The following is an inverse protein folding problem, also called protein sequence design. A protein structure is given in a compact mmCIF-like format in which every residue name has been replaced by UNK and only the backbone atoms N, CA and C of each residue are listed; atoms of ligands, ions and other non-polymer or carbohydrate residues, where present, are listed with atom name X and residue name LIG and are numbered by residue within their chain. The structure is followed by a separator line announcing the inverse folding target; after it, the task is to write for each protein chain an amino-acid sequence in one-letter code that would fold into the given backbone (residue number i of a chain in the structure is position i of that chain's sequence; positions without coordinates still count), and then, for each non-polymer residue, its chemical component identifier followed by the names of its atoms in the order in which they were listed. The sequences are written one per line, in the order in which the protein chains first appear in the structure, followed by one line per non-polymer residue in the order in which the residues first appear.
data_IF_764235059327
#
_entry.id   IF_764235059327
#
_cell.length_a   1.000
_cell.length_b   1.000
_cell.length_c   1.000
_cell.angle_alpha   90.00
_cell.angle_beta   90.00
_cell.angle_gamma   90.00
#
_symmetry.space_group_name_H-M   'P 1'
#
loop_
_entity.id
_entity.type
_entity.pdbx_description
1 polymer ?
#
# COMPACT_ATOMS: atom_id res chain seq x y z
N UNK A 1 -20.28 13.83 2.44
CA UNK A 1 -20.04 12.30 2.90
C UNK A 1 -18.49 11.62 2.80
N UNK A 2 -17.74 11.97 1.67
CA UNK A 2 -16.69 11.45 1.62
C UNK A 2 -15.38 12.22 2.58
N UNK A 3 -15.60 13.65 2.97
CA UNK A 3 -14.87 14.21 3.77
C UNK A 3 -14.75 13.70 5.15
N UNK A 4 -16.27 13.11 5.60
CA UNK A 4 -16.48 12.85 7.00
C UNK A 4 -15.84 11.18 7.34
N UNK A 5 -16.11 10.38 6.14
CA UNK A 5 -15.28 9.11 6.20
C UNK A 5 -13.91 9.49 6.17
N UNK A 6 -13.36 10.34 5.49
CA UNK A 6 -12.12 10.90 5.31
C UNK A 6 -11.29 10.67 6.75
N UNK A 7 -11.67 11.64 7.58
CA UNK A 7 -11.63 11.99 8.82
C UNK A 7 -11.57 11.08 9.71
N UNK A 8 -12.44 10.38 9.53
CA UNK A 8 -12.97 8.95 10.17
C UNK A 8 -11.82 7.85 10.42
N UNK A 9 -11.16 7.61 8.84
CA UNK A 9 -10.04 6.83 8.54
C UNK A 9 -8.62 7.25 9.43
N UNK A 10 -8.29 8.97 9.18
CA UNK A 10 -7.06 9.66 9.97
C UNK A 10 -7.16 9.51 11.30
N UNK A 11 -8.53 9.58 12.26
CA UNK A 11 -8.52 9.40 13.44
C UNK A 11 -8.08 7.98 13.76
N UNK A 12 -8.92 6.64 13.00
CA UNK A 12 -8.91 5.31 13.30
C UNK A 12 -7.21 4.87 13.06
N UNK A 13 -6.93 5.87 12.25
CA UNK A 13 -4.61 5.80 12.32
C UNK A 13 -4.55 6.21 13.24
N UNK A 14 -4.71 6.74 13.39
CA UNK A 14 -4.04 8.02 14.88
C UNK A 14 -3.28 8.83 14.24
N UNK A 15 -3.37 9.36 12.97
CA UNK A 15 -2.72 10.22 12.32
C UNK A 15 -3.68 11.65 12.60
N UNK A 16 -3.09 12.64 12.06
CA UNK A 16 -3.73 14.41 11.45
C UNK A 16 -4.04 14.86 10.56
N UNK A 17 -4.70 15.21 10.39
CA UNK A 17 -4.38 15.85 8.27
C UNK A 17 -3.26 16.54 7.99
N UNK A 18 -2.32 17.08 8.89
CA UNK A 18 -1.22 17.70 8.88
C UNK A 18 -0.06 16.38 8.62
N UNK A 19 -0.35 15.37 9.27
CA UNK A 19 0.76 14.25 8.76
C UNK A 19 0.22 13.85 7.45
N UNK A 20 -0.67 14.17 6.39
CA UNK A 20 -0.69 13.11 5.40
C UNK A 20 -0.06 14.36 4.03
N UNK A 21 0.48 13.69 3.10
CA UNK A 21 1.65 14.36 2.00
C UNK A 21 -0.30 15.11 0.88
N UNK A 22 0.16 16.30 1.06
CA UNK A 22 -0.93 17.00 0.45
C UNK A 22 -0.57 16.88 -1.54
N UNK A 23 0.28 16.26 -1.58
CA UNK A 23 0.43 15.20 -3.24
C UNK A 23 -0.04 14.02 -3.62
N UNK A 24 -0.59 13.06 -2.30
CA UNK A 24 -1.16 12.43 -2.69
C UNK A 24 -2.65 12.29 -1.85
N UNK A 25 -3.68 12.96 -2.64
CA UNK A 25 -5.51 12.65 -2.10
C UNK A 25 -5.32 10.55 -2.01
N UNK A 26 -5.87 10.88 -1.04
CA UNK A 26 -6.89 9.88 -0.30
C UNK A 26 -7.90 9.29 -1.47
N UNK A 27 -7.50 7.89 -1.72
CA UNK A 27 -8.25 7.21 -2.40
C UNK A 27 -8.68 5.83 -2.72
N UNK A 28 -9.83 5.85 -3.35
CA UNK A 28 -9.61 3.68 -3.37
C UNK A 28 -9.22 3.33 -4.65
N UNK A 29 -8.47 2.22 -4.25
CA UNK A 29 -7.91 1.88 -5.98
C UNK A 29 -8.18 0.69 -6.52
N UNK A 30 -8.26 0.68 -7.06
CA UNK A 30 -8.73 -1.60 -7.93
C UNK A 30 -9.86 -1.51 -7.82
N UNK A 31 -10.34 -2.67 -8.29
CA UNK A 31 -11.73 -2.96 -8.35
C UNK A 31 -12.10 -4.34 -7.61
N UNK A 32 -11.86 -5.82 -7.38
CA UNK A 32 -12.13 -6.39 -6.90
C UNK A 32 -10.46 -6.89 -6.06
N UNK A 33 -10.58 -6.16 -4.44
CA UNK A 33 -9.55 -6.16 -3.83
C UNK A 33 -9.04 -4.79 -3.77
N UNK A 34 -9.34 -4.12 -4.07
CA UNK A 34 -9.00 -2.63 -4.06
C UNK A 34 -8.64 -2.44 -2.52
N UNK A 35 -7.81 -0.95 -2.56
CA UNK A 35 -7.08 -0.05 -1.46
C UNK A 35 -7.20 0.96 -1.19
N UNK A 36 -7.67 1.25 0.12
CA UNK A 36 -7.76 2.92 0.18
C UNK A 36 -6.32 3.12 0.50
N UNK A 37 -5.51 4.46 -0.59
CA UNK A 37 -4.50 4.55 -0.40
C UNK A 37 -4.20 5.89 0.34
N UNK A 38 -3.58 5.88 1.17
CA UNK A 38 -3.67 6.96 2.42
C UNK A 38 -1.82 7.80 2.66
N UNK A 39 -1.44 8.42 1.42
CA UNK A 39 -0.34 9.04 1.86
C UNK A 39 0.14 9.86 2.61
N UNK A 40 0.94 9.76 3.49
CA UNK A 40 2.00 10.63 4.62
C UNK A 40 3.37 11.11 4.05
N UNK A 41 3.51 12.24 4.95
CA UNK A 41 4.35 12.82 4.93
C UNK A 41 5.91 11.92 4.89
N UNK A 42 5.88 11.53 5.53
CA UNK A 42 7.55 10.18 5.86
C UNK A 42 7.49 9.27 6.82
N UNK A 43 8.72 8.69 6.96
CA UNK A 43 8.54 7.60 7.71
C UNK A 43 8.17 7.74 9.05
N UNK A 44 8.30 8.22 9.96
CA UNK A 44 7.81 9.49 10.82
C UNK A 44 6.25 8.78 11.30
N UNK A 45 5.66 9.68 10.45
CA UNK A 45 3.97 9.11 10.30
C UNK A 45 4.13 7.37 10.41
N UNK A 46 4.68 6.68 9.46
CA UNK A 46 4.30 5.14 9.22
C UNK A 46 4.62 4.44 10.67
N UNK A 47 5.46 4.88 11.74
CA UNK A 47 6.43 4.52 12.15
C UNK A 47 5.52 4.85 13.53
N UNK A 48 4.95 5.91 14.16
CA UNK A 48 3.42 6.34 14.96
C UNK A 48 1.95 5.85 14.62
N UNK A 49 1.75 5.67 13.18
CA UNK A 49 0.25 4.77 13.30
C UNK A 49 0.03 3.52 14.31
N UNK A 50 -1.36 4.09 14.98
CA UNK A 50 -1.46 3.14 16.15
C UNK A 50 -3.13 2.78 15.30
N UNK A 51 -3.12 1.68 14.83
CA UNK A 51 -4.46 1.20 13.92
C UNK A 51 -5.46 0.97 14.61
N UNK A 52 -6.77 1.45 15.40
CA UNK A 52 -7.81 1.11 15.42
C UNK A 52 -8.49 -0.20 14.76
N UNK A 53 -8.27 -1.43 14.25
CA UNK A 53 -8.70 -2.35 13.96
C UNK A 53 -10.38 -2.35 13.58
N UNK A 54 -10.86 -2.26 14.79
CA UNK A 54 -12.18 -2.01 14.94
C UNK A 54 -12.84 -1.28 14.44
N UNK A 55 -12.08 0.04 14.03
CA UNK A 55 -12.84 1.25 13.69
C UNK A 55 -12.21 1.01 11.88
N UNK A 56 -11.43 0.62 11.81
CA UNK A 56 -10.85 0.17 10.12
C UNK A 56 -11.76 -0.52 9.81
N UNK A 57 -12.26 -1.72 10.52
CA UNK A 57 -13.19 -2.74 9.91
C UNK A 57 -14.37 -2.27 9.54
N UNK A 58 -15.06 -1.38 10.32
CA UNK A 58 -16.53 -0.67 10.09
C UNK A 58 -15.96 0.31 8.78
N UNK A 59 -15.11 0.89 9.09
CA UNK A 59 -14.78 1.90 7.89
C UNK A 59 -14.46 0.79 6.39
N UNK A 60 -14.04 0.45 5.75
CA UNK A 60 -13.80 -1.26 5.30
C UNK A 60 -15.05 -1.08 4.61
N UNK A 61 -16.24 -2.00 5.65
CA UNK A 61 -17.32 -1.68 4.94
C UNK A 61 -18.21 -0.26 4.64
N UNK A 62 -18.07 0.12 5.29
CA UNK A 62 -18.83 1.99 4.67
C UNK A 62 -18.38 2.43 3.32
N UNK A 63 -17.29 2.79 3.76
CA UNK A 63 -16.42 2.90 1.80
C UNK A 63 -16.37 2.23 1.12
N UNK A 64 -16.53 0.42 1.15
CA UNK A 64 -16.40 -0.57 0.08
C UNK A 64 -14.55 -0.89 -0.33
N UNK A 65 -13.76 -0.39 0.62
CA UNK A 65 -12.08 -1.11 0.60
C UNK A 65 -11.85 -2.12 1.47
N UNK A 66 -11.03 -3.11 0.74
CA UNK A 66 -11.13 -3.97 1.37
C UNK A 66 -9.80 -4.21 1.92
N UNK A 67 -8.90 -2.55 2.30
CA UNK A 67 -7.38 -2.80 3.33
C UNK A 67 -7.39 -1.64 3.05
N UNK A 68 -6.73 -0.81 3.84
CA UNK A 68 -6.02 0.84 4.04
C UNK A 68 -4.43 0.19 4.08
N UNK A 69 -4.08 1.33 2.76
CA UNK A 69 -2.23 1.20 2.44
C UNK A 69 -1.85 2.28 2.85
N UNK A 70 -1.41 2.45 3.74
CA UNK A 70 -0.54 3.80 4.43
C UNK A 70 0.80 3.93 3.58
N UNK A 71 1.21 4.76 2.93
CA UNK A 71 2.65 4.22 2.10
C UNK A 71 3.17 6.50 2.57
N UNK A 72 4.50 6.29 2.21
CA UNK A 72 5.43 7.12 1.70
C UNK A 72 6.00 7.69 0.57
N UNK A 73 6.46 8.39 -0.22
CA UNK A 73 7.63 8.90 -1.20
C UNK A 73 9.12 9.07 -0.52
N UNK A 74 8.97 9.13 0.58
CA UNK A 74 10.20 9.22 1.33
C UNK A 74 10.98 7.96 2.26
N UNK A 75 10.99 7.35 1.24
CA UNK A 75 10.89 6.20 2.33
C UNK A 75 12.41 6.19 3.00
N UNK A 76 13.36 6.25 3.12
CA UNK A 76 14.69 6.28 3.88
C UNK A 76 14.94 4.91 3.42
N UNK A 77 14.96 4.33 2.67
CA UNK A 77 15.46 2.92 2.16
C UNK A 77 15.94 2.96 0.73
N UNK A 78 17.12 2.81 0.55
CA UNK A 78 17.84 2.36 -0.17
C UNK A 78 17.33 1.87 -1.59
N UNK A 79 16.91 2.42 -3.17
CA UNK A 79 16.52 1.58 -4.44
C UNK A 79 14.98 1.60 -3.73
N UNK A 80 14.23 2.25 -2.75
CA UNK A 80 12.95 2.09 -2.78
C UNK A 80 12.48 3.58 -3.13
N UNK A 81 11.57 4.04 -3.91
CA UNK A 81 10.80 5.02 -4.30
C UNK A 81 9.75 4.82 -2.77
N UNK A 82 9.30 3.84 -2.27
CA UNK A 82 8.15 4.13 -1.29
C UNK A 82 8.26 3.21 -0.48
N UNK A 83 7.66 3.73 1.08
CA UNK A 83 7.59 2.70 2.54
C UNK A 83 6.28 3.10 2.17
N UNK A 84 5.84 1.76 2.90
CA UNK A 84 3.90 1.42 3.37
C UNK A 84 4.15 0.18 4.57
N UNK A 85 2.89 0.58 5.21
CA UNK A 85 2.19 -0.54 5.74
C UNK A 85 1.00 -0.85 5.28
N UNK A 86 0.29 -2.14 5.59
CA UNK A 86 -1.07 -2.69 5.15
C UNK A 86 -1.81 -3.11 6.10
N UNK A 87 -3.10 -2.78 6.56
CA UNK A 87 -4.09 -2.99 7.38
C UNK A 87 -5.32 -3.45 6.51
N UNK A 88 -5.76 -5.20 6.92
CA UNK A 88 -6.65 -5.52 6.46
C UNK A 88 -7.73 -6.20 7.38
N UNK A 89 -7.97 -5.39 8.57
CA UNK A 89 -8.56 -5.94 9.66
C UNK A 89 -9.93 -6.68 9.23
N UNK A 90 -10.67 -6.14 8.04
CA UNK A 90 -12.05 -6.78 7.93
C UNK A 90 -12.03 -7.99 7.21
N UNK A 91 -10.75 -8.75 6.27
CA UNK A 91 -10.54 -9.92 6.06
C UNK A 91 -9.91 -10.70 7.28
N UNK A 92 -9.65 -10.29 8.60
CA UNK A 92 -8.69 -11.20 10.00
C UNK A 92 -7.55 -10.87 9.41
N UNK A 93 -6.98 -9.98 8.72
CA UNK A 93 -5.33 -9.94 8.57
C UNK A 93 -4.94 -8.38 9.62
N UNK A 94 -4.67 -8.59 10.65
CA UNK A 94 -4.21 -6.61 11.22
C UNK A 94 -3.45 -5.95 10.33
N UNK A 95 -2.55 -6.74 10.11
CA UNK A 95 -1.41 -6.23 9.45
C UNK A 95 -0.42 -7.19 8.58
N UNK A 96 -0.87 -7.17 7.14
CA UNK A 96 0.15 -7.70 6.35
C UNK A 96 1.69 -7.56 6.20
N UNK A 97 2.83 -8.42 6.47
CA UNK A 97 3.97 -7.98 6.32
C UNK A 97 4.60 -7.30 4.99
N UNK A 98 4.21 -7.70 3.64
CA UNK A 98 4.57 -7.47 2.21
C UNK A 98 2.98 -7.96 1.29
N UNK A 99 2.60 -6.46 0.64
CA UNK A 99 1.74 -6.84 -0.16
C UNK A 99 1.70 -6.25 -1.56
N UNK A 100 2.26 -7.76 -2.29
CA UNK A 100 2.59 -7.34 -3.90
C UNK A 100 1.03 -6.27 -4.43
N UNK A 101 -0.26 -6.88 -4.69
CA UNK A 101 -1.04 -6.17 -4.88
C UNK A 101 -1.54 -5.14 -4.45
N UNK A 102 -1.51 -4.62 -3.45
CA UNK A 102 -1.85 -3.04 -3.14
C UNK A 102 -0.33 -2.25 -3.77
N UNK A 103 0.90 -2.91 -3.73
CA UNK A 103 2.00 -1.65 -4.27
C UNK A 103 1.98 -1.87 -6.02
N UNK A 104 0.95 -3.18 -6.27
CA UNK A 104 0.55 -2.79 -8.01
C UNK A 104 -0.53 -1.46 -8.16
N UNK A 105 -1.27 -1.70 -7.21
CA UNK A 105 -2.72 -0.46 -7.04
C UNK A 105 -1.55 0.95 -7.20
N UNK A 106 -0.69 1.20 -5.99
CA UNK A 106 0.07 2.04 -5.84
C UNK A 106 0.76 2.30 -6.76
N UNK A 107 1.44 1.71 -7.90
CA UNK A 107 2.25 2.22 -9.27
C UNK A 107 1.34 3.23 -9.73
N UNK A 108 0.31 2.54 -10.22
CA UNK A 108 -0.71 3.01 -11.09
C UNK A 108 -1.08 4.26 -10.63
N UNK A 109 -1.49 4.36 -8.86
CA UNK A 109 -1.71 5.82 -8.46
C UNK A 109 -0.71 6.68 -8.30
N UNK A 110 0.72 6.34 -8.29
CA UNK A 110 1.96 7.17 -7.96
C UNK A 110 1.92 7.75 -9.91
N UNK A 111 1.49 6.81 -10.89
CA UNK A 111 1.73 7.57 -11.87
C UNK A 111 0.30 8.82 -12.10
N UNK A 112 -0.77 8.60 -11.93
CA UNK A 112 -1.87 9.29 -12.01
C UNK A 112 -1.75 10.77 -11.58
N UNK A 113 -0.88 10.69 -10.29
CA UNK A 113 -0.57 11.73 -9.68
C UNK A 113 0.83 12.15 -9.82
N UNK A 114 1.50 12.14 -10.98
CA UNK A 114 2.89 12.31 -11.13
C UNK A 114 4.07 11.94 -10.13
N UNK A 115 3.68 11.00 -9.38
CA UNK A 115 4.92 10.93 -8.49
C UNK A 115 5.96 9.75 -9.11
N UNK A 116 5.41 9.26 -10.04
CA UNK A 116 6.47 8.04 -10.61
C UNK A 116 6.02 8.47 -12.36
N UNK A 117 7.34 8.84 -12.79
CA UNK A 117 7.73 8.77 -14.17
C UNK A 117 7.63 7.53 -15.51
N UNK A 118 6.67 7.81 -16.26
CA UNK A 118 7.22 6.98 -17.25
C UNK A 118 8.11 6.91 -18.08
N UNK A 119 8.84 6.15 -18.79
CA UNK A 119 10.39 5.85 -19.53
C UNK A 119 9.57 5.58 -20.63
N UNK A 120 9.40 5.73 -21.82
CA UNK A 120 8.58 5.09 -22.85
C UNK A 120 7.34 4.72 -22.53
N UNK A 121 7.29 3.70 -22.77
CA UNK A 121 5.76 2.46 -22.35
C UNK A 121 6.07 1.97 -21.35
N UNK A 122 6.92 2.05 -20.35
CA UNK A 122 7.27 1.43 -18.74
C UNK A 122 7.19 2.42 -18.10
N UNK A 123 6.67 1.95 -16.29
CA UNK A 123 7.15 3.06 -15.50
C UNK A 123 7.80 1.84 -14.35
N UNK A 124 8.71 2.23 -13.36
CA UNK A 124 9.15 1.32 -12.65
C UNK A 124 9.35 1.73 -11.40
N UNK A 125 8.83 1.17 -10.53
CA UNK A 125 9.33 2.06 -8.88
C UNK A 125 9.46 0.28 -7.90
N UNK A 126 10.60 0.47 -7.15
CA UNK A 126 10.42 0.04 -5.87
C UNK A 126 9.66 0.00 -4.42
N UNK A 127 9.10 -0.88 -3.82
CA UNK A 127 8.43 -0.57 -2.52
C UNK A 127 9.25 -0.78 -1.53
N UNK A 128 9.16 -0.71 -0.09
CA UNK A 128 9.45 -1.17 0.82
C UNK A 128 7.98 -1.46 2.35
N UNK A 129 7.88 -2.57 2.71
CA UNK A 129 7.04 -3.02 3.65
C UNK A 129 7.39 -3.88 4.60
N UNK A 130 6.74 -4.05 6.07
CA UNK A 130 6.78 -5.19 6.78
C UNK A 130 8.10 -4.62 7.50
N UNK A 131 8.91 -2.99 8.38
CA UNK A 131 9.65 -3.20 8.41
C UNK A 131 9.27 -2.79 10.14
N UNK A 132 8.32 -2.48 10.37
CA UNK A 132 7.92 -2.34 11.56
C UNK A 132 7.14 -3.55 12.02
N UNK A 133 7.13 -4.76 11.57
CA UNK A 133 6.62 -5.87 11.84
C UNK A 133 8.00 -7.13 11.89
N UNK A 134 9.12 -6.84 11.46
CA UNK A 134 10.18 -6.96 11.91
C UNK A 134 9.86 -8.77 10.40
N UNK A 135 9.49 -7.66 9.82
CA UNK A 135 9.30 -8.74 8.34
C UNK A 135 9.25 -7.89 7.21
N UNK A 136 11.00 -7.16 6.68
CA UNK A 136 11.45 -6.66 6.09
C UNK A 136 11.25 -7.08 4.28
N UNK A 137 10.52 -6.60 3.18
CA UNK A 137 10.59 -6.95 2.11
C UNK A 137 10.31 -5.65 1.57
N UNK A 138 10.66 -5.79 -0.04
CA UNK A 138 10.97 -5.62 -1.26
C UNK A 138 10.27 -5.70 -2.04
N UNK A 139 9.12 -4.74 -3.11
CA UNK A 139 8.60 -5.22 -4.11
C UNK A 139 8.68 -4.37 -4.88
N UNK A 140 9.20 -5.06 -6.44
CA UNK A 140 9.67 -4.30 -7.34
C UNK A 140 8.10 -4.00 -8.06
N UNK A 141 7.85 -2.88 -8.73
CA UNK A 141 6.78 -2.72 -9.70
C UNK A 141 6.74 -2.57 -10.72
N UNK A 142 6.34 -3.27 -11.89
CA UNK A 142 6.39 -2.62 -13.49
C UNK A 142 4.85 -2.30 -14.46
N UNK A 143 5.08 -0.87 -14.42
CA UNK A 143 3.67 -1.02 -15.51
C UNK A 143 4.17 -0.78 -16.70
N UNK A 144 3.34 -1.25 -17.79
CA UNK A 144 3.23 -1.61 -18.90
C UNK A 144 2.32 -0.85 -19.75
N UNK A 145 2.75 0.18 -20.82
CA UNK A 145 1.26 0.93 -21.50
C UNK A 145 1.36 0.46 -22.92
N UNK A 146 0.35 0.20 -23.76
CA UNK A 146 -0.03 0.34 -24.88
C UNK A 146 -0.88 1.18 -25.74
N UNK A 147 -0.85 1.88 -26.47
CA UNK A 147 -1.13 3.54 -27.11
C UNK A 147 -2.20 4.25 -25.81
N UNK A 148 -0.79 4.40 -24.88
CA UNK A 148 -0.83 5.26 -23.38
C UNK A 148 -2.08 5.02 -22.92
N UNK A 149 -3.01 3.60 -22.89
CA UNK A 149 -3.44 3.29 -21.70
C UNK A 149 -2.60 1.85 -21.13
N UNK A 150 -2.93 2.27 -19.80
CA UNK A 150 -2.35 0.90 -18.59
C UNK A 150 -2.87 -0.51 -19.73
N UNK A 151 -1.69 -1.42 -19.48
CA UNK A 151 -1.64 -2.44 -20.43
C UNK A 151 -1.63 -3.73 -19.63
N UNK A 152 -0.70 -3.89 -18.34
CA UNK A 152 -0.28 -4.77 -17.52
C UNK A 152 0.92 -3.81 -15.91
N UNK A 153 0.23 -4.55 -15.38
CA UNK A 153 1.12 -4.74 -14.12
C UNK A 153 1.72 -5.84 -13.50
N UNK A 154 3.21 -5.83 -13.28
CA UNK A 154 4.05 -6.76 -13.17
C UNK A 154 4.32 -6.86 -11.28
N UNK A 155 4.66 -7.47 -10.49
CA UNK A 155 4.69 -7.37 -9.38
C UNK A 155 6.01 -8.48 -9.27
N UNK A 156 6.78 -7.86 -9.09
CA UNK A 156 8.45 -9.16 -9.12
C UNK A 156 9.31 -8.96 -7.48
N UNK A 157 9.43 -10.16 -7.19
CA UNK A 157 10.26 -10.35 -5.85
C UNK A 157 11.08 -11.50 -5.79
N UNK A 158 12.00 -11.53 -4.93
CA UNK A 158 12.54 -12.81 -4.92
C UNK A 158 12.11 -13.50 -3.16
N UNK A 159 12.39 -14.41 -3.01
CA UNK A 159 11.99 -15.77 -2.55
C UNK A 159 13.21 -16.64 -1.60
N UNK A 160 13.58 -16.82 -0.33
CA UNK A 160 14.09 -17.49 0.37
C UNK A 160 13.32 -18.78 0.64
N UNK A 161 13.40 -19.97 0.43
CA UNK A 161 13.20 -21.43 0.63
C UNK A 161 13.96 -21.55 2.46
N UNK A 162 13.06 -21.51 3.14
CA UNK A 162 13.01 -21.95 5.20
C UNK A 162 13.54 -23.12 5.25
N UNK A 163 12.31 -23.84 4.58
CA UNK A 163 12.79 -25.54 4.78
C UNK A 163 12.12 -26.29 3.95
N UNK A 164 12.08 -27.28 3.62
CA UNK A 164 11.25 -28.38 3.02
C UNK A 164 11.24 -29.44 3.57
N UNK A 165 9.67 -30.32 3.41
CA UNK A 165 9.35 -31.53 4.29
C UNK A 165 8.22 -32.42 3.37
N UNK A 166 8.47 -33.93 3.75
CA UNK A 166 6.86 -34.16 3.02
C UNK A 166 5.90 -34.65 4.36
N UNK A 167 4.21 -34.48 4.01
CA UNK A 167 3.61 -34.89 4.54
C UNK A 167 2.52 -35.94 4.09
N UNK A 168 2.90 -37.04 4.80
CA UNK A 168 1.71 -37.82 4.65
C UNK A 168 0.73 -37.63 5.04
N UNK A 169 -0.61 -37.73 4.46
CA UNK A 169 -2.08 -38.03 4.47
C UNK A 169 -2.81 -39.14 4.91
N UNK A 170 -3.40 -39.62 6.60
CA UNK A 170 -4.15 -40.69 6.28
C UNK A 170 -4.99 -41.40 5.44
#
# INVERSE_FOLDING_TARGET
EHARHGQAVIDALALSTTDLDPRCAMRIVGSAGNRLLVGVRGTKQLKQLKPDFNRLTTLSAQLGASGHFVFTTESGIDDCLTMSRMFCPAIGIPEDPVSGNAHGLLGAYLLHHGLLQAEGDRARFSGAQGHYQQRPGRVDVELEFANGALAGVWIIGSATMVFETTIALP
#
